data_IF_399405717229
#
_entry.id   IF_399405717229
#
_cell.length_a   1.000
_cell.length_b   1.000
_cell.length_c   1.000
_cell.angle_alpha   90.00
_cell.angle_beta   90.00
_cell.angle_gamma   90.00
#
_symmetry.space_group_name_H-M   'P 1'
#
loop_
_entity.id
_entity.type
_entity.pdbx_description
1 polymer ?
#
# COMPACT_ATOMS: atom_id res chain seq x y z
N UNK A 1 -1.60 -0.73 -8.39
CA UNK A 1 -2.80 0.19 -7.83
C UNK A 1 -1.80 1.45 -7.80
N UNK A 2 -2.57 2.63 -8.16
CA UNK A 2 -1.98 3.45 -7.84
C UNK A 2 -2.91 4.97 -7.27
N UNK A 3 -2.86 4.71 -5.40
CA UNK A 3 -3.99 5.03 -5.01
C UNK A 3 -3.85 6.91 -4.81
N UNK A 4 -4.83 7.56 -4.54
CA UNK A 4 -4.98 8.87 -4.56
C UNK A 4 -4.39 8.91 -3.33
N UNK A 5 -4.00 10.22 -3.30
CA UNK A 5 -3.26 10.87 -1.79
C UNK A 5 -3.64 12.50 -1.97
N UNK A 6 -4.58 13.03 -2.44
CA UNK A 6 -4.69 14.16 -2.35
C UNK A 6 -6.14 14.09 -1.52
N UNK A 7 -6.85 15.45 -1.30
CA UNK A 7 -8.15 15.88 -1.06
C UNK A 7 -8.42 17.54 -1.86
N UNK A 8 -8.69 17.43 -3.18
CA UNK A 8 -8.34 18.53 -3.73
C UNK A 8 -6.48 19.36 -3.92
N UNK A 9 -6.22 20.18 -3.10
CA UNK A 9 -5.00 20.53 -3.09
C UNK A 9 -3.70 19.72 -2.32
N UNK A 10 -4.60 19.43 -1.07
CA UNK A 10 -3.95 18.85 0.47
C UNK A 10 -3.82 17.78 0.63
N UNK A 11 -2.13 17.29 0.43
CA UNK A 11 -2.14 15.62 0.93
C UNK A 11 -2.77 15.18 1.83
N UNK A 12 -3.72 14.08 1.58
CA UNK A 12 -4.24 13.36 2.34
C UNK A 12 -3.87 11.50 2.33
N UNK A 13 -2.54 10.97 2.97
CA UNK A 13 -2.17 10.00 3.08
C UNK A 13 -3.32 8.78 3.65
N UNK A 14 -4.08 9.57 4.54
CA UNK A 14 -5.09 8.77 5.33
C UNK A 14 -5.88 7.54 3.84
N UNK A 15 -6.19 8.45 2.58
CA UNK A 15 -6.61 7.70 1.18
C UNK A 15 -6.24 6.48 0.99
N UNK A 16 -4.35 6.31 0.87
CA UNK A 16 -3.88 5.49 -0.04
C UNK A 16 -3.48 4.45 1.39
N UNK A 17 -3.97 4.64 2.92
CA UNK A 17 -3.66 3.43 3.96
C UNK A 17 -5.17 2.84 3.25
N UNK A 18 -6.19 3.58 3.21
CA UNK A 18 -7.89 2.87 3.07
C UNK A 18 -7.53 1.60 2.13
N UNK A 19 -7.01 2.17 0.78
CA UNK A 19 -6.87 1.38 -0.21
C UNK A 19 -6.01 0.56 0.02
N UNK A 20 -5.20 0.64 0.97
CA UNK A 20 -4.17 -0.86 1.43
C UNK A 20 -4.77 -1.92 2.32
N UNK A 21 -5.36 -1.37 3.38
CA UNK A 21 -6.08 -1.89 4.26
C UNK A 21 -7.41 -2.75 3.77
N UNK A 22 -8.05 -1.91 2.51
CA UNK A 22 -9.19 -2.71 1.69
C UNK A 22 -8.42 -4.03 0.70
N UNK A 23 -7.40 -3.61 0.38
CA UNK A 23 -6.41 -4.69 -0.72
C UNK A 23 -6.09 -6.05 0.10
N UNK A 24 -5.87 -5.61 1.60
CA UNK A 24 -5.54 -6.66 2.55
C UNK A 24 -7.15 -7.46 2.57
N UNK A 25 -8.11 -6.66 2.65
CA UNK A 25 -9.17 -7.72 2.54
C UNK A 25 -9.66 -8.35 1.65
N UNK A 26 -9.48 -8.18 0.50
CA UNK A 26 -10.27 -8.23 -0.81
C UNK A 26 -9.04 -9.42 -1.79
N UNK A 27 -7.71 -9.32 -1.42
CA UNK A 27 -6.90 -10.76 -1.92
C UNK A 27 -7.28 -11.89 -0.99
N UNK A 28 -6.98 -12.58 -2.18
CA UNK A 28 -6.90 -14.28 -1.30
C UNK A 28 -5.51 -14.55 -0.35
N UNK A 29 -5.50 -15.66 0.23
CA UNK A 29 -4.40 -15.70 1.46
C UNK A 29 -2.95 -15.51 0.83
N UNK A 30 -2.90 -16.13 -0.68
CA UNK A 30 -1.71 -15.99 -1.66
C UNK A 30 -1.63 -15.11 -2.53
N UNK A 31 -2.43 -13.73 -2.58
CA UNK A 31 -2.81 -13.08 -2.96
C UNK A 31 -1.53 -11.60 -3.25
N UNK A 32 -1.05 -10.98 -4.03
CA UNK A 32 -0.17 -9.47 -3.82
C UNK A 32 -1.03 -8.69 -4.47
N UNK A 33 -0.73 -7.61 -3.74
CA UNK A 33 -0.35 -6.15 -3.93
C UNK A 33 0.69 -5.45 -5.18
N UNK A 34 0.36 -5.05 -5.85
CA UNK A 34 1.42 -3.82 -6.71
C UNK A 34 0.78 -2.18 -5.95
N UNK A 35 1.65 -1.46 -5.79
CA UNK A 35 1.61 -0.25 -5.48
C UNK A 35 2.81 0.40 -6.04
N UNK A 36 1.94 1.63 -6.80
CA UNK A 36 2.86 2.60 -6.95
C UNK A 36 2.35 4.22 -5.61
N UNK A 37 3.83 4.54 -5.15
CA UNK A 37 3.36 5.68 -4.18
C UNK A 37 4.84 6.82 -4.55
N UNK A 38 3.75 7.59 -4.10
CA UNK A 38 5.31 9.13 -4.21
C UNK A 38 6.14 8.45 -3.09
N UNK A 39 7.33 8.97 -3.15
CA UNK A 39 8.11 8.58 -1.84
C UNK A 39 8.01 9.23 -0.64
N UNK A 40 7.40 10.36 -0.71
CA UNK A 40 7.14 11.13 0.62
C UNK A 40 6.29 10.10 1.47
N UNK A 41 5.34 9.49 0.68
CA UNK A 41 4.42 9.27 1.32
C UNK A 41 4.03 7.97 2.47
N UNK A 42 4.25 8.01 3.79
CA UNK A 42 4.31 7.17 4.72
C UNK A 42 4.05 6.05 5.06
N UNK A 43 3.26 5.28 3.69
CA UNK A 43 2.85 3.67 3.86
C UNK A 43 3.25 2.62 4.47
N UNK A 44 4.86 2.53 4.63
CA UNK A 44 5.27 1.62 5.31
C UNK A 44 4.51 0.85 6.21
N UNK A 45 4.26 1.35 7.12
CA UNK A 45 3.44 1.68 8.77
C UNK A 45 2.10 0.55 7.93
N UNK A 46 1.74 1.14 6.87
CA UNK A 46 0.33 0.58 6.42
C UNK A 46 0.53 -0.80 5.82
N UNK A 47 1.37 -0.75 5.22
CA UNK A 47 2.15 -1.97 4.38
C UNK A 47 2.20 -3.26 5.23
N UNK A 48 3.36 -2.86 6.73
CA UNK A 48 3.45 -3.66 7.57
C UNK A 48 2.47 -4.36 8.36
N UNK A 49 1.52 -3.63 8.33
CA UNK A 49 0.52 -4.03 9.30
C UNK A 49 -0.57 -4.68 8.30
N UNK A 50 -0.40 -4.95 6.98
CA UNK A 50 -1.32 -5.12 6.16
C UNK A 50 -0.77 -6.51 5.52
N UNK A 51 0.36 -6.62 5.45
CA UNK A 51 0.99 -7.68 4.48
C UNK A 51 2.70 -8.53 5.50
N UNK A 52 2.74 -9.71 5.36
CA UNK A 52 3.55 -10.32 5.85
C UNK A 52 4.80 -10.24 5.04
N UNK A 53 5.07 -9.54 3.68
CA UNK A 53 5.89 -9.56 3.12
C UNK A 53 6.03 -8.30 1.98
N UNK A 54 7.01 -7.35 1.97
CA UNK A 54 6.49 -6.25 1.41
C UNK A 54 8.25 -5.86 0.97
N UNK A 55 8.03 -5.55 -0.41
CA UNK A 55 9.39 -4.78 -0.80
C UNK A 55 8.52 -3.64 -1.83
N UNK A 56 10.11 -2.45 -1.94
CA UNK A 56 10.07 -1.65 -3.19
C UNK A 56 11.00 -2.69 -4.19
N UNK A 57 10.13 -2.70 -5.56
CA UNK A 57 11.07 -3.42 -6.19
C UNK A 57 11.58 -2.68 -7.87
N UNK A 58 10.76 -1.07 -8.02
CA UNK A 58 11.30 -0.30 -8.74
C UNK A 58 11.31 0.91 -7.96
N UNK A 59 11.73 1.97 -8.76
CA UNK A 59 11.18 3.31 -8.92
C UNK A 59 12.80 4.07 -8.85
N UNK A 60 12.07 5.77 -9.03
CA UNK A 60 13.51 6.45 -8.83
C UNK A 60 12.88 7.95 -8.17
N UNK A 61 13.46 8.81 -8.11
CA UNK A 61 13.80 10.10 -7.20
C UNK A 61 12.20 10.98 -6.94
N UNK A 62 11.31 10.42 -7.40
CA UNK A 62 9.67 10.78 -7.19
C UNK A 62 8.62 10.10 -6.97
N UNK A 63 9.04 8.39 -7.61
CA UNK A 63 8.07 7.05 -6.56
C UNK A 63 8.60 6.18 -6.58
N UNK A 64 8.14 4.95 -5.96
CA UNK A 64 8.55 3.51 -5.56
C UNK A 64 7.20 2.87 -6.01
N UNK A 65 7.57 1.74 -6.56
CA UNK A 65 6.93 0.50 -6.69
C UNK A 65 7.12 -0.51 -5.74
N UNK A 66 5.91 -0.93 -5.25
CA UNK A 66 5.89 -1.77 -3.99
C UNK A 66 5.68 -3.10 -4.49
N UNK A 67 5.76 -4.30 -4.36
CA UNK A 67 5.06 -5.40 -4.32
C UNK A 67 4.99 -5.91 -2.51
N UNK A 68 3.93 -5.92 -2.06
CA UNK A 68 3.50 -6.68 -0.95
C UNK A 68 2.48 -8.08 -1.30
N UNK A 69 2.89 -9.25 -0.29
CA UNK A 69 2.24 -10.23 -0.92
C UNK A 69 2.26 -10.79 1.04
N UNK A 70 1.27 -11.87 0.96
CA UNK A 70 0.63 -12.85 1.97
C UNK A 70 -0.02 -11.64 2.85
N UNK A 71 -1.37 -11.35 2.23
CA UNK A 71 -1.99 -10.41 3.39
C UNK A 71 -2.52 -10.98 4.42
N UNK A 72 -2.17 -10.43 5.61
CA UNK A 72 -2.60 -10.86 6.88
C UNK A 72 -3.93 -10.82 7.55
N UNK A 73 -4.54 -11.78 7.83
CA UNK A 73 -5.90 -12.18 8.22
C UNK A 73 -6.78 -11.51 9.23
N UNK A 74 -7.75 -10.52 9.70
CA UNK A 74 -7.96 -10.24 10.61
C UNK A 74 -8.42 -11.63 11.61
N UNK A 75 -7.76 -11.41 13.08
CA UNK A 75 -7.87 -12.70 14.34
C UNK A 75 -9.85 -12.68 13.78
N UNK A 76 -10.00 -13.84 13.69
CA UNK A 76 -11.68 -14.11 13.84
C UNK A 76 -12.00 -13.08 15.39
#
# INVERSE_FOLDING_TARGET
>A
MNPPFHVGRTADPSLGVAFIQAARRMLAPSGALWLVQNRHLPYASALTDAFLEWTEVAGNGGFRVIHAIKPKRAKP
#
